data_IF_445408383065
#
_entry.id   IF_445408383065
#
_cell.length_a   1.000
_cell.length_b   1.000
_cell.length_c   1.000
_cell.angle_alpha   90.00
_cell.angle_beta   90.00
_cell.angle_gamma   90.00
#
_symmetry.space_group_name_H-M   'P 1'
#
loop_
_entity.id
_entity.type
_entity.pdbx_description
1 polymer ?
#
# COMPACT_ATOMS: atom_id res chain seq x y z
N UNK A 1 9.89 12.97 2.43
CA UNK A 1 9.62 13.71 1.13
C UNK A 1 10.86 14.39 0.96
N UNK A 2 11.26 15.35 1.58
CA UNK A 2 12.69 16.06 1.09
C UNK A 2 13.97 15.11 0.69
N UNK A 3 13.92 14.11 1.95
CA UNK A 3 14.89 12.99 1.44
C UNK A 3 14.46 12.30 0.26
N UNK A 4 13.25 11.93 -0.17
CA UNK A 4 13.43 11.29 -1.50
C UNK A 4 13.60 12.58 -2.39
N UNK A 5 13.45 13.37 -2.51
CA UNK A 5 13.02 14.20 -3.18
C UNK A 5 14.85 14.75 -4.16
N UNK A 6 15.48 14.95 -2.59
CA UNK A 6 17.04 14.61 -2.35
C UNK A 6 17.87 14.01 -3.02
N UNK A 7 17.49 12.79 -3.02
CA UNK A 7 17.69 11.35 -3.06
C UNK A 7 17.80 10.60 -4.74
N UNK A 8 16.57 11.50 -5.46
CA UNK A 8 16.51 11.54 -6.65
C UNK A 8 17.90 11.56 -7.63
N UNK A 9 18.50 11.89 -7.35
CA UNK A 9 19.60 11.67 -8.59
C UNK A 9 20.96 10.47 -8.15
N UNK A 10 20.76 10.52 -6.52
CA UNK A 10 21.67 9.29 -5.24
C UNK A 10 21.18 8.24 -5.56
N UNK A 11 19.78 7.37 -5.88
CA UNK A 11 19.70 6.05 -6.25
C UNK A 11 20.29 5.37 -5.34
N UNK A 12 20.34 5.26 -3.92
CA UNK A 12 20.30 4.00 -2.82
C UNK A 12 19.16 3.23 -3.08
N UNK A 13 19.40 2.43 -2.58
CA UNK A 13 18.59 1.08 -2.71
C UNK A 13 17.12 1.19 -1.51
N UNK A 14 17.34 1.89 -0.36
CA UNK A 14 16.54 2.18 0.84
C UNK A 14 16.07 3.70 0.36
N UNK A 15 15.59 4.05 -0.49
CA UNK A 15 14.79 5.20 -1.11
C UNK A 15 13.24 4.81 -0.03
N UNK A 16 12.73 5.38 1.10
CA UNK A 16 11.55 5.59 1.38
C UNK A 16 9.97 5.27 0.77
N UNK A 17 9.81 5.72 -0.62
CA UNK A 17 9.54 5.54 -1.48
C UNK A 17 9.25 3.79 -1.90
N UNK A 18 10.32 3.20 -1.32
CA UNK A 18 10.27 2.09 -1.94
C UNK A 18 9.05 0.82 -1.36
N UNK A 19 8.83 1.81 0.30
CA UNK A 19 7.80 0.87 0.86
C UNK A 19 6.09 1.04 0.61
N UNK A 20 5.91 2.30 0.01
CA UNK A 20 4.64 2.44 -0.45
C UNK A 20 4.00 1.31 -1.36
N UNK A 21 2.99 1.29 -1.05
CA UNK A 21 1.75 0.63 -1.79
C UNK A 21 1.86 1.02 -3.65
N UNK A 22 1.73 2.40 -3.66
CA UNK A 22 2.01 2.82 -5.36
C UNK A 22 3.09 2.34 -5.96
N UNK A 23 4.80 2.16 -4.86
CA UNK A 23 5.62 1.71 -6.00
C UNK A 23 5.74 -0.38 -6.14
N UNK A 24 5.19 -0.57 -4.41
CA UNK A 24 4.93 -1.83 -5.21
C UNK A 24 3.57 -2.44 -6.18
N UNK A 25 3.20 -1.63 -6.24
CA UNK A 25 2.15 -1.66 -7.84
C UNK A 25 2.83 -1.68 -8.70
N UNK A 26 3.21 -0.71 -9.21
CA UNK A 26 4.53 -0.68 -10.66
C UNK A 26 5.29 -1.48 -10.67
N UNK A 27 5.87 -2.10 -9.49
CA UNK A 27 6.88 -3.62 -9.37
C UNK A 27 5.89 -4.56 -9.88
N UNK A 28 4.75 -4.91 -9.49
CA UNK A 28 4.07 -6.04 -9.85
C UNK A 28 3.76 -6.20 -11.25
N UNK A 29 3.73 -4.81 -12.05
CA UNK A 29 2.92 -4.80 -13.37
C UNK A 29 4.13 -5.35 -14.13
N UNK A 30 5.85 -5.76 -13.54
CA UNK A 30 6.73 -6.02 -14.01
C UNK A 30 7.28 -5.26 -15.22
N UNK A 31 9.18 -4.93 -15.71
CA UNK A 31 9.57 -4.29 -16.61
C UNK A 31 10.13 -3.08 -15.85
N UNK A 32 10.00 -2.71 -14.43
CA UNK A 32 10.39 -1.53 -14.09
C UNK A 32 10.96 -2.14 -12.92
N UNK A 33 12.80 -1.21 -12.29
CA UNK A 33 13.33 -1.73 -11.07
C UNK A 33 12.44 -0.35 -10.15
N UNK A 34 13.11 -1.11 -8.76
CA UNK A 34 12.33 -0.27 -7.40
C UNK A 34 13.13 1.41 -7.80
N UNK A 35 13.81 1.82 -8.54
CA UNK A 35 14.82 3.00 -8.59
C UNK A 35 13.64 3.92 -9.83
N UNK A 36 13.19 3.12 -10.56
CA UNK A 36 12.25 3.52 -11.80
C UNK A 36 10.72 3.66 -11.69
N UNK A 37 10.40 2.56 -10.99
CA UNK A 37 9.24 3.26 -9.94
C UNK A 37 8.87 4.13 -9.01
N UNK A 38 9.93 4.43 -8.04
CA UNK A 38 10.05 5.70 -7.61
C UNK A 38 10.27 7.11 -8.43
N UNK A 39 10.59 6.72 -9.72
CA UNK A 39 11.08 8.18 -10.16
C UNK A 39 9.52 8.24 -10.99
N UNK A 40 9.19 7.18 -11.25
CA UNK A 40 7.63 7.12 -12.40
C UNK A 40 6.87 8.37 -11.79
N UNK A 41 6.60 7.36 -9.69
CA UNK A 41 6.02 8.21 -9.20
C UNK A 41 5.73 9.16 -8.60
N UNK A 42 7.59 9.76 -8.92
CA UNK A 42 7.40 11.56 -8.63
C UNK A 42 7.25 12.14 -9.49
N UNK A 43 7.55 11.69 -10.95
CA UNK A 43 7.29 12.41 -12.04
C UNK A 43 5.76 12.75 -12.03
N UNK A 44 4.94 11.17 -11.91
CA UNK A 44 3.16 11.98 -11.60
C UNK A 44 2.66 12.45 -11.13
N UNK A 45 3.42 12.85 -9.75
CA UNK A 45 2.86 13.21 -8.57
C UNK A 45 3.60 15.09 -8.62
N UNK A 46 4.24 14.93 -10.08
CA UNK A 46 4.83 16.53 -9.95
C UNK A 46 3.78 17.13 -11.02
N UNK A 47 3.50 16.25 -12.06
CA UNK A 47 2.75 16.27 -13.31
C UNK A 47 1.53 16.46 -12.84
N UNK A 48 0.62 16.06 -11.55
CA UNK A 48 -0.82 16.61 -11.01
C UNK A 48 -0.14 17.43 -10.12
N UNK A 49 0.90 17.99 -9.60
CA UNK A 49 0.98 19.13 -8.53
C UNK A 49 1.05 20.33 -9.81
N UNK A 50 1.30 20.19 -10.59
CA UNK A 50 1.28 21.09 -11.80
C UNK A 50 0.30 21.67 -12.19
N UNK A 51 -1.03 20.88 -12.11
CA UNK A 51 -2.43 21.07 -12.85
C UNK A 51 -2.78 21.91 -11.45
N UNK A 52 -2.84 21.96 -10.30
CA UNK A 52 -3.20 22.49 -9.34
C UNK A 52 -1.81 23.64 -8.58
N UNK A 53 -0.98 23.61 -8.74
CA UNK A 53 -0.03 24.51 -8.44
C UNK A 53 1.37 24.49 -9.67
N UNK A 54 0.81 24.95 -10.49
CA UNK A 54 1.88 25.33 -11.46
C UNK A 54 3.67 25.74 -11.56
N UNK A 55 3.37 27.01 -10.43
CA UNK A 55 4.40 27.56 -10.56
C UNK A 55 5.43 26.77 -9.09
N UNK A 56 4.87 26.30 -8.32
CA UNK A 56 5.30 25.18 -7.45
C UNK A 56 5.82 23.90 -7.93
N UNK A 57 5.15 23.46 -8.81
CA UNK A 57 5.70 22.12 -9.03
C UNK A 57 6.88 22.89 -10.58
N UNK A 58 6.44 24.05 -11.20
CA UNK A 58 8.35 24.11 -11.91
C UNK A 58 9.54 24.30 -10.88
N UNK A 59 8.98 25.24 -9.55
CA UNK A 59 10.38 25.36 -8.78
C UNK A 59 10.96 23.80 -8.52
N UNK A 60 10.25 23.12 -8.22
CA UNK A 60 10.43 22.03 -7.17
C UNK A 60 11.32 20.90 -8.78
N UNK A 61 10.99 21.16 -10.01
CA UNK A 61 11.42 20.60 -11.10
C UNK A 61 12.53 21.10 -11.53
N UNK A 62 13.13 22.93 -11.24
CA UNK A 62 13.88 23.63 -11.82
C UNK A 62 14.91 23.23 -10.70
N UNK A 63 14.75 22.71 -8.88
CA UNK A 63 15.54 22.57 -8.17
C UNK A 63 16.17 21.25 -8.22
N UNK A 64 15.21 20.26 -7.91
CA UNK A 64 15.46 18.76 -7.93
C UNK A 64 15.58 18.14 -9.21
N UNK A 65 14.83 18.57 -10.32
CA UNK A 65 15.11 17.53 -11.62
C UNK A 65 16.84 17.85 -11.84
N UNK A 66 16.23 19.11 -12.60
CA UNK A 66 17.58 20.12 -13.42
C UNK A 66 19.01 20.75 -12.20
N UNK A 67 18.72 20.17 -10.84
CA UNK A 67 19.57 20.95 -9.93
C UNK A 67 20.31 22.15 -9.99
N UNK A 68 18.81 23.15 -10.58
CA UNK A 68 19.46 24.63 -10.21
C UNK A 68 19.46 25.31 -8.50
N UNK A 69 20.38 25.91 -8.96
CA UNK A 69 20.09 26.68 -7.45
C UNK A 69 19.16 27.56 -7.09
N UNK A 70 18.61 28.05 -5.96
CA UNK A 70 17.55 28.96 -5.66
C UNK A 70 17.90 30.09 -5.78
N UNK A 71 18.84 30.61 -6.18
CA UNK A 71 19.15 32.10 -6.59
C UNK A 71 18.68 32.05 -8.45
N UNK A 72 19.32 31.12 -8.58
CA UNK A 72 19.08 30.79 -10.12
C UNK A 72 17.72 31.11 -10.82
N UNK A 73 16.74 30.37 -10.15
CA UNK A 73 15.39 29.92 -10.28
C UNK A 73 14.66 31.57 -9.77
N UNK A 74 15.57 31.83 -8.84
CA UNK A 74 14.37 33.10 -7.86
C UNK A 74 14.90 34.38 -9.39
N UNK A 75 15.63 34.52 -10.36
CA UNK A 75 16.11 35.66 -11.22
C UNK A 75 15.84 35.36 -12.13
N UNK A 76 15.39 33.67 -12.72
CA UNK A 76 14.82 32.99 -13.94
C UNK A 76 12.95 33.12 -14.25
N UNK A 77 12.49 33.26 -12.82
CA UNK A 77 11.28 33.50 -12.58
C UNK A 77 10.72 34.93 -11.99
N UNK A 78 11.89 35.80 -12.04
CA UNK A 78 11.79 37.46 -11.62
C UNK A 78 11.02 37.28 -10.17
N UNK A 79 11.43 36.23 -8.98
CA UNK A 79 11.42 36.28 -7.74
C UNK A 79 12.16 36.69 -6.90
N UNK A 80 11.83 36.84 -5.57
CA UNK A 80 12.93 37.36 -4.30
C UNK A 80 12.99 36.06 -4.18
N UNK A 81 14.17 35.41 -3.47
CA UNK A 81 14.93 34.11 -2.79
C UNK A 81 13.89 33.63 -1.71
N UNK A 82 13.46 34.64 -0.95
CA UNK A 82 12.78 34.36 0.06
C UNK A 82 11.37 33.96 -0.29
N UNK A 83 10.47 34.48 -1.52
CA UNK A 83 9.44 33.56 -2.43
C UNK A 83 9.59 32.65 -2.96
N UNK A 84 10.64 32.16 -3.37
CA UNK A 84 10.61 30.92 -3.85
C UNK A 84 10.97 30.38 -2.75
N UNK A 85 12.04 30.73 -1.97
CA UNK A 85 12.10 29.20 -0.78
C UNK A 85 10.91 29.22 -0.07
N UNK A 86 9.59 30.04 0.03
CA UNK A 86 8.21 29.70 0.45
C UNK A 86 7.45 29.56 -0.71
N UNK A 87 7.27 29.09 -1.48
CA UNK A 87 6.36 28.41 -2.79
C UNK A 87 6.84 26.90 -2.39
N UNK A 88 8.75 26.51 -2.96
CA UNK A 88 9.01 25.31 -2.58
C UNK A 88 8.32 24.61 -1.47
N UNK A 89 8.43 25.14 -0.09
CA UNK A 89 7.92 24.38 1.13
C UNK A 89 6.34 24.09 0.71
N UNK A 90 5.77 25.25 0.42
CA UNK A 90 4.34 24.99 0.00
C UNK A 90 3.89 23.83 -1.03
N UNK A 91 4.89 24.04 -2.27
CA UNK A 91 4.88 23.15 -3.07
C UNK A 91 5.27 21.52 -2.34
N UNK A 92 6.51 21.83 -1.24
CA UNK A 92 6.03 20.52 -1.05
C UNK A 92 5.25 19.65 -0.20
N UNK A 93 4.61 20.49 0.25
CA UNK A 93 3.68 19.88 1.54
C UNK A 93 2.02 19.67 0.55
N UNK A 94 2.14 20.67 -0.50
CA UNK A 94 1.06 20.21 -1.54
C UNK A 94 1.75 18.76 -1.96
N UNK A 95 2.55 18.87 -2.40
CA UNK A 95 3.18 17.32 -3.00
C UNK A 95 2.90 15.99 -2.41
N UNK A 96 3.40 16.02 -0.79
CA UNK A 96 2.94 15.15 0.72
C UNK A 96 1.39 14.17 0.06
N UNK A 97 0.90 15.74 0.70
CA UNK A 97 -0.60 15.71 0.55
C UNK A 97 -1.38 14.46 -0.70
N UNK A 98 -1.05 15.00 -1.27
CA UNK A 98 -1.42 14.20 -2.70
C UNK A 98 -0.47 12.95 -3.26
N UNK A 99 0.25 12.89 -2.32
CA UNK A 99 1.07 11.06 -2.69
C UNK A 99 0.42 10.72 -1.41
N UNK A 100 0.15 11.19 -0.32
CA UNK A 100 -0.38 10.55 0.64
C UNK A 100 -1.96 10.48 0.18
N UNK A 101 -2.56 11.37 -0.20
CA UNK A 101 -4.25 10.66 -0.94
C UNK A 101 -4.05 9.31 -1.78
N UNK A 102 -2.92 9.68 -2.72
CA UNK A 102 -3.18 8.58 -4.02
C UNK A 102 -2.83 7.49 -3.42
N UNK A 103 -2.07 7.05 -2.12
CA UNK A 103 -1.41 5.91 -1.32
C UNK A 103 -2.60 5.12 -0.66
N UNK A 104 -3.01 5.96 0.43
CA UNK A 104 -4.31 5.24 0.83
C UNK A 104 -5.51 5.09 -0.14
N UNK A 105 -5.51 5.82 -1.38
CA UNK A 105 -6.34 4.83 -2.28
C UNK A 105 -5.79 3.73 -2.61
N UNK A 106 -4.48 3.94 -2.85
CA UNK A 106 -4.31 2.49 -3.54
C UNK A 106 -3.95 1.36 -2.35
N UNK A 107 -3.77 1.86 -0.98
CA UNK A 107 -4.47 0.66 0.34
C UNK A 107 -6.21 0.29 -0.07
N UNK A 108 -6.55 1.24 0.07
CA UNK A 108 -8.09 0.59 -0.07
C UNK A 108 -8.54 -0.05 -1.48
N UNK A 109 -7.64 0.02 -2.18
CA UNK A 109 -8.16 -0.72 -3.88
C UNK A 109 -7.04 -2.16 -3.50
N UNK A 110 -5.99 -2.36 -2.89
CA UNK A 110 -5.20 -3.39 -2.22
C UNK A 110 -6.26 -3.89 -1.26
N UNK A 111 -6.73 -3.98 -0.09
CA UNK A 111 -7.86 -4.01 0.75
C UNK A 111 -9.13 -5.25 0.26
N UNK A 112 -9.64 -4.13 -0.66
CA UNK A 112 -10.76 -4.56 -1.46
C UNK A 112 -10.34 -5.66 -2.39
N UNK A 113 -9.30 -6.07 -3.02
CA UNK A 113 -9.42 -7.04 -3.87
C UNK A 113 -8.53 -8.10 -2.57
N UNK A 114 -8.00 -8.08 -1.70
CA UNK A 114 -8.13 -8.96 -1.04
C UNK A 114 -8.98 -9.77 -0.76
N UNK A 115 -9.99 -8.89 0.08
CA UNK A 115 -11.02 -9.12 1.16
C UNK A 115 -12.41 -9.87 -0.43
N UNK A 116 -11.96 -10.11 -1.56
CA UNK A 116 -12.97 -10.37 -2.76
C UNK A 116 -12.35 -11.54 -2.68
N UNK A 117 -11.14 -11.94 -1.92
CA UNK A 117 -10.16 -13.33 -2.77
C UNK A 117 -11.07 -14.32 -0.85
N UNK A 118 -11.06 -13.74 0.15
CA UNK A 118 -11.75 -14.42 1.34
C UNK A 118 -13.55 -14.89 0.87
N UNK A 119 -13.90 -16.28 1.56
CA UNK A 119 -14.96 -16.47 1.01
C UNK A 119 -16.35 -15.53 1.74
N UNK A 120 -17.22 -15.00 1.60
CA UNK A 120 -18.32 -14.55 2.14
C UNK A 120 -18.59 -14.78 3.40
N UNK A 121 -18.08 -14.34 4.58
CA UNK A 121 -18.16 -14.33 6.14
C UNK A 121 -19.50 -15.15 5.95
N UNK A 122 -19.82 -16.18 6.65
CA UNK A 122 -20.91 -17.42 7.08
C UNK A 122 -21.62 -16.99 8.39
N UNK A 123 -21.01 -16.38 9.25
CA UNK A 123 -21.41 -15.14 10.26
C UNK A 123 -21.64 -13.62 10.64
N UNK A 124 -22.48 -13.27 11.61
CA UNK A 124 -22.37 -12.28 11.30
C UNK A 124 -22.19 -11.56 12.83
N UNK A 125 -21.99 -12.15 13.64
CA UNK A 125 -20.52 -11.39 14.82
C UNK A 125 -20.49 -13.27 15.49
N UNK A 126 -18.74 -12.90 15.98
CA UNK A 126 -17.66 -13.72 16.70
C UNK A 126 -18.54 -13.25 18.02
N UNK A 127 -18.23 -14.43 19.44
CA UNK A 127 -18.04 -14.15 20.76
C UNK A 127 -17.01 -14.88 20.96
N UNK A 128 -16.33 -14.29 21.81
CA UNK A 128 -14.89 -15.11 22.95
C UNK A 128 -13.81 -15.71 21.84
N UNK A 129 -13.98 -14.73 21.03
CA UNK A 129 -12.04 -15.21 19.39
C UNK A 129 -12.01 -13.56 19.92
N UNK A 130 -11.82 -13.34 20.19
CA UNK A 130 -11.15 -12.05 20.11
C UNK A 130 -9.67 -11.57 20.83
N UNK A 131 -9.78 -12.21 21.89
CA UNK A 131 -8.45 -12.76 22.55
C UNK A 131 -7.74 -13.62 21.65
N UNK A 132 -8.01 -14.51 21.03
CA UNK A 132 -7.55 -15.44 20.36
C UNK A 132 -7.16 -15.14 18.71
N UNK A 133 -7.87 -14.20 18.25
CA UNK A 133 -7.40 -13.58 17.33
C UNK A 133 -6.38 -11.97 17.47
N UNK A 134 -6.10 -11.39 18.48
CA UNK A 134 -5.33 -10.76 19.23
C UNK A 134 -4.09 -11.31 19.21
N UNK A 135 -4.04 -12.23 19.79
CA UNK A 135 -2.48 -13.40 19.88
C UNK A 135 -2.42 -13.66 18.68
N UNK A 136 -3.19 -14.09 18.00
CA UNK A 136 -2.39 -14.99 16.55
C UNK A 136 -2.08 -13.60 16.18
N UNK A 137 -2.99 -12.37 15.77
CA UNK A 137 -2.39 -11.34 14.64
C UNK A 137 -1.05 -10.69 15.16
N UNK A 138 -0.67 -10.85 16.66
CA UNK A 138 0.32 -10.33 17.21
C UNK A 138 1.70 -11.06 16.71
N UNK A 139 1.09 -12.39 16.60
CA UNK A 139 2.02 -13.70 16.06
C UNK A 139 2.54 -13.46 14.64
N UNK A 140 1.58 -13.31 13.55
CA UNK A 140 1.56 -13.36 12.12
C UNK A 140 2.03 -12.20 11.92
N UNK A 141 1.89 -11.04 12.74
CA UNK A 141 2.33 -9.67 12.63
C UNK A 141 3.87 -9.85 13.01
N UNK A 142 4.54 -10.39 13.65
CA UNK A 142 5.87 -10.18 14.08
C UNK A 142 6.81 -10.52 12.78
N UNK A 143 7.66 -9.91 12.27
CA UNK A 143 8.62 -10.37 11.04
C UNK A 143 9.65 -11.34 11.92
N UNK A 144 10.06 -12.19 11.01
CA UNK A 144 10.48 -12.99 11.12
C UNK A 144 9.73 -14.50 11.29
N UNK A 145 10.57 -15.54 12.18
CA UNK A 145 9.69 -17.09 12.07
C UNK A 145 9.11 -16.81 13.02
N UNK A 146 7.94 -17.67 13.59
CA UNK A 146 7.58 -18.85 12.63
C UNK A 146 6.48 -18.38 11.37
N UNK A 147 6.81 -18.82 10.35
CA UNK A 147 5.75 -18.46 8.62
C UNK A 147 5.02 -19.17 8.70
N UNK A 148 4.61 -20.13 9.27
CA UNK A 148 3.78 -21.58 9.20
C UNK A 148 3.09 -21.68 10.66
N UNK A 149 1.75 -21.47 10.29
CA UNK A 149 0.57 -21.65 11.48
C UNK A 149 -0.26 -22.63 11.59
N UNK A 150 -0.16 -23.75 12.51
CA UNK A 150 -1.87 -24.79 11.99
C UNK A 150 -2.37 -24.11 13.30
N UNK A 151 -3.99 -23.90 12.61
CA UNK A 151 -4.84 -24.02 13.66
C UNK A 151 -5.83 -25.54 13.80
N UNK A 152 -5.48 -26.13 15.18
CA UNK A 152 -5.77 -27.70 15.31
C UNK A 152 -6.97 -27.54 16.11
N UNK A 153 -7.85 -28.35 16.06
CA UNK A 153 -9.29 -28.53 16.69
C UNK A 153 -10.17 -29.52 16.50
N UNK A 154 -11.00 -29.87 17.50
CA UNK A 154 -12.37 -30.73 16.63
C UNK A 154 -12.90 -30.08 15.76
N UNK A 155 -13.60 -31.01 15.10
CA UNK A 155 -14.30 -30.04 13.49
C UNK A 155 -15.85 -29.73 14.24
N UNK A 156 -16.00 -28.62 14.27
CA UNK A 156 -17.10 -27.67 13.79
C UNK A 156 -16.85 -26.64 14.77
N UNK A 157 -15.89 -26.70 15.56
CA UNK A 157 -15.37 -25.86 16.77
C UNK A 157 -15.24 -24.45 16.18
N UNK A 158 -14.70 -24.16 14.83
CA UNK A 158 -14.72 -22.61 14.17
C UNK A 158 -13.53 -22.39 13.53
N UNK A 159 -12.94 -23.24 13.35
CA UNK A 159 -11.26 -23.09 13.21
C UNK A 159 -11.37 -22.06 12.05
N UNK A 160 -11.76 -22.70 10.75
CA UNK A 160 -11.80 -21.75 9.37
C UNK A 160 -12.86 -20.39 10.05
N UNK A 161 -13.80 -20.12 10.69
CA UNK A 161 -14.37 -18.73 11.10
C UNK A 161 -13.09 -18.13 11.80
N UNK A 162 -12.17 -18.64 13.04
CA UNK A 162 -11.04 -18.09 13.29
C UNK A 162 -10.34 -17.67 12.13
N UNK A 163 -9.63 -18.27 11.31
CA UNK A 163 -8.77 -18.25 10.48
C UNK A 163 -9.61 -16.82 9.85
N UNK A 164 -10.72 -16.77 8.81
CA UNK A 164 -11.29 -15.83 8.48
C UNK A 164 -11.69 -14.76 9.21
N UNK A 165 -11.90 -14.94 10.61
CA UNK A 165 -11.31 -13.16 10.95
C UNK A 165 -10.19 -12.87 11.63
N UNK A 166 -9.09 -13.52 11.30
CA UNK A 166 -7.61 -13.51 11.59
C UNK A 166 -7.43 -12.39 10.57
N UNK A 167 -7.99 -13.07 9.57
CA UNK A 167 -7.42 -12.38 7.72
C UNK A 167 -7.97 -11.26 7.49
N UNK A 168 -9.63 -10.89 8.03
CA UNK A 168 -9.98 -9.58 7.63
C UNK A 168 -9.22 -8.74 8.75
N UNK A 169 -9.11 -9.06 9.93
CA UNK A 169 -8.11 -7.80 11.33
C UNK A 169 -6.84 -8.13 10.39
N UNK A 170 -6.42 -8.70 10.07
CA UNK A 170 -4.88 -8.95 9.56
C UNK A 170 -4.71 -7.24 8.23
N UNK A 171 -6.09 -8.07 7.53
CA UNK A 171 -5.93 -6.75 6.26
C UNK A 171 -6.13 -5.25 6.75
N UNK A 172 -7.16 -5.37 8.07
CA UNK A 172 -7.60 -3.79 8.55
C UNK A 172 -5.62 -3.48 9.40
N UNK A 173 -5.09 -3.96 9.49
CA UNK A 173 -3.69 -3.03 9.95
C UNK A 173 -2.83 -3.24 8.92
N UNK A 174 -2.53 -4.07 8.14
CA UNK A 174 -2.21 -4.07 6.84
C UNK A 174 -2.51 -4.03 5.66
N UNK A 175 -2.99 -3.20 5.05
CA UNK A 175 -3.80 -3.16 4.17
C UNK A 175 -2.51 -3.77 2.64
N UNK A 176 -1.41 -3.44 2.64
CA UNK A 176 -0.46 -3.72 1.80
C UNK A 176 -0.05 -5.56 1.77
N UNK A 177 -1.11 -6.04 2.63
CA UNK A 177 -0.47 -7.41 2.57
C UNK A 177 -1.06 -8.42 1.44
N UNK A 178 -1.03 -8.95 0.69
CA UNK A 178 -1.99 -9.97 -0.79
C UNK A 178 -2.18 -11.28 0.42
N UNK A 179 -3.18 -11.46 0.07
CA UNK A 179 -3.66 -12.45 0.62
C UNK A 179 -4.51 -13.93 -0.66
N UNK A 180 -4.06 -14.93 -0.12
CA UNK A 180 -4.27 -15.82 -1.20
C UNK A 180 -5.48 -16.69 0.17
N UNK A 181 -6.38 -17.39 -0.34
CA UNK A 181 -7.31 -17.69 0.35
C UNK A 181 -7.60 -19.67 -0.28
N UNK A 182 -7.13 -20.60 0.44
CA UNK A 182 -6.69 -21.75 -0.69
C UNK A 182 -8.10 -22.87 0.11
N UNK A 183 -8.90 -23.57 -0.35
CA UNK A 183 -9.60 -24.58 0.77
C UNK A 183 -9.31 -25.80 -0.06
N UNK A 184 -8.70 -26.47 0.30
CA UNK A 184 -8.77 -28.02 -0.01
C UNK A 184 -9.97 -28.85 0.54
N UNK A 185 -11.26 -28.39 0.37
CA UNK A 185 -12.42 -29.02 0.15
C UNK A 185 -12.50 -29.34 -0.84
N UNK A 186 -12.61 -30.88 -0.92
CA UNK A 186 -13.52 -31.08 -1.65
C UNK A 186 -14.99 -31.50 -2.19
N UNK A 187 -15.57 -30.63 -1.30
CA UNK A 187 -17.25 -30.89 -1.16
C UNK A 187 -17.63 -29.57 -0.39
N UNK A 188 -18.37 -28.52 -0.90
CA UNK A 188 -19.40 -27.67 0.01
C UNK A 188 -20.75 -28.26 0.72
N UNK A 189 -20.95 -28.05 1.49
CA UNK A 189 -22.27 -28.30 1.92
C UNK A 189 -23.29 -27.11 2.11
N UNK A 190 -23.69 -27.03 1.13
CA UNK A 190 -24.62 -26.00 1.04
C UNK A 190 -26.05 -25.96 2.50
N UNK A 191 -26.25 -24.76 2.77
CA UNK A 191 -27.63 -24.54 3.47
C UNK A 191 -28.77 -25.21 3.68
N UNK A 192 -28.99 -25.73 2.21
CA UNK A 192 -29.89 -26.33 2.29
C UNK A 192 -29.70 -27.90 2.24
N UNK A 193 -28.41 -28.52 2.64
CA UNK A 193 -27.94 -29.78 2.88
C UNK A 193 -27.78 -31.05 1.63
N UNK A 194 -27.59 -30.25 0.45
CA UNK A 194 -27.14 -30.32 -0.61
C UNK A 194 -25.56 -30.27 -0.68
N UNK A 195 -24.74 -31.49 -1.28
CA UNK A 195 -23.26 -31.75 -1.75
C UNK A 195 -23.39 -30.97 -2.92
N UNK A 196 -22.41 -29.77 -2.83
CA UNK A 196 -22.20 -29.16 -3.96
C UNK A 196 -20.52 -29.64 -4.92
N UNK A 197 -20.56 -30.52 -5.69
CA UNK A 197 -18.54 -30.35 -5.86
C UNK A 197 -17.90 -29.44 -6.07
N UNK A 198 -17.20 -29.43 -5.80
CA UNK A 198 -16.13 -27.72 -6.31
C UNK A 198 -15.57 -28.26 -8.08
N UNK A 199 -15.30 -27.30 -8.82
CA UNK A 199 -14.71 -27.02 -9.75
C UNK A 199 -13.12 -27.54 -9.41
N UNK A 200 -12.56 -28.72 -10.02
CA UNK A 200 -11.07 -28.78 -9.98
C UNK A 200 -10.58 -27.45 -10.31
N UNK A 201 -9.06 -27.33 -9.71
CA UNK A 201 -8.18 -26.34 -9.94
C UNK A 201 -7.50 -26.35 -11.24
N UNK A 202 -7.49 -26.00 -11.92
CA UNK A 202 -6.38 -26.25 -13.24
C UNK A 202 -4.96 -25.71 -13.05
#
# INVERSE_FOLDING_TARGET
MHTALQRWHNGQDDDPLTRLALNRQLLRQGGVTARQASQRLLVDALEQLAATNHEGALILRLHYLDDRKVYVIANQLALHEGTVNKKQREAIAQLVDLIYAQEQAACERLRTVALARLEPPTYLQLFGVEAHVEHLLAQIMAPGPPWLYAVEGIGGIGKTTLADSLMRRALDRTPWCDIAWVTARQRLLNLGGYIDPLPTPA
#
